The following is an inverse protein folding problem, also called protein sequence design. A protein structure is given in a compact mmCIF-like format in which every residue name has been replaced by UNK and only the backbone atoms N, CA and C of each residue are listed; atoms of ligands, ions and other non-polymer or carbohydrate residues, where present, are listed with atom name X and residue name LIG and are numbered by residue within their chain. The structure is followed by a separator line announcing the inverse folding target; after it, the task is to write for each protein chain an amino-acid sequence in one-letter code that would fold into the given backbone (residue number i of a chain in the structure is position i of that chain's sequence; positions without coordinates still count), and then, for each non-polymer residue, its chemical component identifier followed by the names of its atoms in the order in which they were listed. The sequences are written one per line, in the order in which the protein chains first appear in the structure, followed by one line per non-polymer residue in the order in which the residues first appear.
data_IF_808441016173
#
_entry.id   IF_808441016173
#
_cell.length_a   1.000
_cell.length_b   1.000
_cell.length_c   1.000
_cell.angle_alpha   90.00
_cell.angle_beta   90.00
_cell.angle_gamma   90.00
#
_symmetry.space_group_name_H-M   'P 1'
#
loop_
_entity.id
_entity.type
_entity.pdbx_description
1 polymer ?
#
# COMPACT_ATOMS: atom_id res chain seq x y z
N UNK A 1 1.44 -21.86 5.11
CA UNK A 1 0.26 -22.08 3.72
C UNK A 1 -0.54 -21.21 3.52
N UNK A 2 -0.72 -20.30 2.49
CA UNK A 2 -1.97 -19.96 2.05
C UNK A 2 -3.52 -20.24 2.66
N UNK A 3 -4.14 -19.47 3.03
CA UNK A 3 -5.80 -20.12 3.39
C UNK A 3 -6.51 -19.52 2.38
N UNK A 4 -7.22 -20.55 1.62
CA UNK A 4 -8.30 -20.05 0.19
C UNK A 4 -8.98 -18.96 0.60
N UNK A 5 -9.39 -18.24 -0.11
CA UNK A 5 -10.06 -17.03 -0.06
C UNK A 5 -11.15 -16.85 -1.14
N UNK A 6 -12.12 -16.86 -0.89
CA UNK A 6 -12.99 -16.97 -1.88
C UNK A 6 -14.02 -15.21 -1.68
N UNK A 7 -13.58 -14.42 -2.70
CA UNK A 7 -14.00 -13.03 -2.83
C UNK A 7 -15.24 -12.49 -4.11
N UNK A 8 -15.99 -11.53 -3.62
CA UNK A 8 -16.97 -11.52 -4.96
C UNK A 8 -15.91 -10.17 -5.02
N UNK A 9 -15.37 -9.38 -6.41
CA UNK A 9 -15.31 -8.08 -7.19
C UNK A 9 -16.14 -7.12 -7.84
N UNK A 10 -16.07 -6.44 -8.02
CA UNK A 10 -16.74 -5.21 -9.11
C UNK A 10 -15.57 -5.36 -10.51
N UNK A 11 -16.58 -5.71 -11.33
CA UNK A 11 -16.07 -5.54 -12.75
C UNK A 11 -15.02 -4.59 -13.14
N UNK A 12 -14.66 -3.17 -12.22
CA UNK A 12 -14.08 -2.48 -12.91
C UNK A 12 -13.02 -2.98 -11.58
N UNK A 13 -12.47 -3.42 -10.66
CA UNK A 13 -11.84 -3.91 -9.99
C UNK A 13 -11.28 -4.79 -10.75
N UNK A 14 -11.96 -6.10 -11.27
CA UNK A 14 -11.36 -7.24 -12.11
C UNK A 14 -10.63 -6.59 -12.96
N UNK A 15 -11.60 -5.67 -13.79
CA UNK A 15 -10.55 -4.97 -15.00
C UNK A 15 -8.92 -4.38 -14.56
N UNK A 16 -8.89 -3.95 -13.23
CA UNK A 16 -7.86 -3.26 -12.81
C UNK A 16 -6.80 -4.03 -12.48
N UNK A 17 -7.08 -5.36 -11.76
CA UNK A 17 -6.27 -6.43 -10.87
C UNK A 17 -6.14 -7.73 -12.76
N UNK A 18 -6.26 -7.54 -14.11
CA UNK A 18 -6.03 -7.75 -15.35
C UNK A 18 -4.87 -6.97 -15.81
N UNK A 19 -5.43 -5.61 -15.71
CA UNK A 19 -4.36 -5.12 -16.46
C UNK A 19 -2.49 -5.07 -15.25
N UNK A 20 -3.21 -4.78 -14.38
CA UNK A 20 -1.57 -4.78 -13.64
C UNK A 20 -0.88 -6.59 -13.70
N UNK A 21 -1.39 -7.23 -13.29
CA UNK A 21 -1.15 -8.25 -13.84
C UNK A 21 -0.50 -8.98 -15.28
N UNK A 22 -0.98 -8.12 -16.31
CA UNK A 22 -0.40 -8.43 -17.56
C UNK A 22 1.11 -7.15 -17.47
N UNK A 23 0.90 -6.11 -17.21
CA UNK A 23 2.03 -5.31 -17.28
C UNK A 23 2.95 -5.30 -16.45
N UNK A 24 2.73 -6.02 -15.02
CA UNK A 24 3.87 -6.33 -14.54
C UNK A 24 4.21 -7.86 -14.72
N UNK A 25 3.86 -8.65 -15.67
CA UNK A 25 3.79 -10.54 -16.26
C UNK A 25 3.67 -11.17 -14.46
N UNK A 26 2.68 -10.73 -13.69
CA UNK A 26 2.39 -11.49 -12.64
C UNK A 26 1.26 -12.21 -13.28
N UNK A 27 0.44 -13.36 -11.85
CA UNK A 27 -0.47 -13.58 -12.35
C UNK A 27 -2.07 -13.06 -11.01
N UNK A 28 -3.03 -12.62 -11.73
CA UNK A 28 -4.15 -12.30 -10.60
C UNK A 28 -3.96 -12.05 -9.44
N UNK A 29 -3.80 -13.54 -9.20
CA UNK A 29 -3.43 -14.24 -7.51
C UNK A 29 -2.28 -13.18 -7.18
N UNK A 30 -0.76 -13.30 -7.45
CA UNK A 30 -0.47 -12.27 -6.78
C UNK A 30 -0.52 -11.07 -6.80
N UNK A 31 -0.93 -10.22 -7.92
CA UNK A 31 -1.21 -8.91 -7.52
C UNK A 31 -2.33 -8.73 -6.51
N UNK A 32 -3.44 -9.51 -6.57
CA UNK A 32 -4.51 -9.29 -5.14
C UNK A 32 -3.44 -9.93 -3.95
N UNK A 33 -2.45 -10.59 -4.02
CA UNK A 33 -1.67 -10.92 -2.92
C UNK A 33 -0.89 -9.90 -1.90
N UNK A 34 -0.53 -9.19 -3.35
CA UNK A 34 0.36 -7.93 -2.87
C UNK A 34 -0.53 -6.76 -2.72
N UNK A 35 -1.95 -6.30 -3.18
CA UNK A 35 -2.56 -5.31 -2.54
C UNK A 35 -2.95 -5.95 -1.12
N UNK A 36 -3.26 -7.28 -1.02
CA UNK A 36 -3.88 -7.44 0.35
C UNK A 36 -2.63 -7.00 1.51
N UNK A 37 -1.40 -7.70 1.03
CA UNK A 37 -0.51 -7.23 2.22
C UNK A 37 -0.20 -5.99 2.03
N UNK A 38 -0.11 -4.65 0.98
CA UNK A 38 0.22 -3.99 1.12
C UNK A 38 -1.03 -2.90 1.99
N UNK A 39 -1.90 -3.00 1.95
CA UNK A 39 -2.93 -2.74 2.96
C UNK A 39 -2.93 -3.36 4.50
N UNK A 40 -2.34 -4.32 4.60
CA UNK A 40 -2.58 -4.45 6.02
C UNK A 40 -1.38 -4.19 6.76
N UNK A 41 0.11 -3.49 5.84
CA UNK A 41 0.89 -3.40 5.84
C UNK A 41 0.92 -1.46 6.33
N UNK A 42 0.31 -0.91 5.90
CA UNK A 42 0.03 0.26 5.57
C UNK A 42 -0.63 0.75 7.02
N UNK A 43 -2.13 -0.32 7.05
CA UNK A 43 -3.00 -0.20 8.26
C UNK A 43 -1.69 -0.29 9.60
N UNK A 44 -1.09 -1.58 9.46
CA UNK A 44 -0.56 -1.33 11.11
C UNK A 44 0.43 -0.11 11.21
N UNK A 45 0.81 0.16 10.31
CA UNK A 45 2.46 1.20 10.59
C UNK A 45 1.24 2.76 10.90
N UNK A 46 0.21 3.33 10.24
CA UNK A 46 -0.95 3.53 10.45
C UNK A 46 -1.17 4.12 12.16
N UNK A 47 -1.77 2.37 12.74
CA UNK A 47 -2.07 1.89 13.57
C UNK A 47 -0.98 2.15 15.10
N UNK A 48 0.26 2.48 14.28
CA UNK A 48 1.41 2.50 15.30
C UNK A 48 1.95 3.89 15.56
N UNK A 49 0.70 4.70 14.74
CA UNK A 49 1.82 6.15 14.63
C UNK A 49 2.87 6.38 13.93
N UNK A 50 3.38 5.19 13.20
CA UNK A 50 4.51 5.63 12.39
C UNK A 50 4.43 5.86 10.78
N UNK A 51 3.15 6.11 9.94
CA UNK A 51 3.01 6.67 9.35
C UNK A 51 2.17 7.80 9.05
N UNK A 52 3.14 8.70 9.61
CA UNK A 52 3.07 10.41 9.76
C UNK A 52 4.28 10.55 8.77
N UNK A 53 3.77 11.06 7.13
CA UNK A 53 4.58 11.71 6.18
C UNK A 53 4.48 11.13 5.11
N UNK A 54 3.13 11.28 4.15
CA UNK A 54 3.70 11.67 3.04
C UNK A 54 3.85 13.66 2.88
N UNK A 55 4.62 14.19 3.45
CA UNK A 55 5.07 14.99 3.41
C UNK A 55 5.45 15.73 2.29
N UNK A 56 4.75 16.87 1.48
CA UNK A 56 4.72 17.58 0.53
C UNK A 56 6.04 18.26 0.32
N UNK A 57 6.49 18.38 -0.59
CA UNK A 57 8.09 18.79 -0.91
C UNK A 57 8.25 20.36 -0.08
N UNK A 58 7.48 21.02 0.64
CA UNK A 58 7.27 22.11 1.20
C UNK A 58 7.51 22.15 2.88
N UNK A 59 7.38 20.96 2.92
CA UNK A 59 7.63 20.79 4.50
C UNK A 59 9.12 20.17 5.01
N UNK A 60 10.35 20.08 3.70
CA UNK A 60 11.07 19.75 4.63
C UNK A 60 12.04 20.61 5.13
N UNK A 61 11.55 21.34 5.25
CA UNK A 61 12.15 22.76 5.83
C UNK A 61 11.90 22.69 7.07
N UNK A 62 10.85 22.27 7.72
CA UNK A 62 10.39 22.48 9.25
C UNK A 62 10.61 21.42 10.13
N UNK A 63 11.39 20.27 9.50
CA UNK A 63 11.47 19.06 9.79
C UNK A 63 13.23 19.42 10.83
N UNK A 64 14.26 19.71 9.27
CA UNK A 64 14.92 19.86 9.73
C UNK A 64 15.59 21.13 11.13
N UNK A 65 14.73 21.94 11.88
CA UNK A 65 14.87 22.66 12.79
C UNK A 65 14.28 22.39 14.12
N UNK A 66 13.80 21.19 13.97
CA UNK A 66 13.16 20.59 15.41
C UNK A 66 14.18 19.48 16.00
N UNK A 67 15.02 18.67 14.78
CA UNK A 67 15.93 17.84 15.12
C UNK A 67 17.26 18.30 15.97
N UNK A 68 17.64 19.68 15.86
CA UNK A 68 18.91 20.77 16.21
C UNK A 68 18.77 21.07 17.70
N UNK A 69 17.64 20.50 18.36
CA UNK A 69 17.72 21.00 19.89
C UNK A 69 17.32 19.52 21.06
N UNK A 70 17.13 18.17 19.88
CA UNK A 70 17.67 17.15 21.14
C UNK A 70 18.91 16.64 20.64
#
# INVERSE_FOLDING_TARGET
MPVPLTATLTDEAYDDIRWAAREDRHSEMEVISRALYTYFTLRREIRRGRVLGFVDRDHEHHLQTQIRWI
#
